data_IF_490309954954
#
_entry.id   IF_490309954954
#
_cell.length_a   1.000
_cell.length_b   1.000
_cell.length_c   1.000
_cell.angle_alpha   90.00
_cell.angle_beta   90.00
_cell.angle_gamma   90.00
#
_symmetry.space_group_name_H-M   'P 1'
#
loop_
_entity.id
_entity.type
_entity.pdbx_description
1 polymer ?
#
# COMPACT_ATOMS: atom_id res chain seq x y z
N UNK A 1 -17.77 7.09 -10.00
CA UNK A 1 -16.90 6.64 -9.68
C UNK A 1 -16.77 4.80 -10.00
N UNK A 2 -17.59 4.59 -9.13
CA UNK A 2 -17.20 2.76 -9.04
C UNK A 2 -18.21 2.12 -10.44
N UNK A 3 -18.72 2.95 -10.82
CA UNK A 3 -19.41 2.35 -12.19
C UNK A 3 -18.80 2.43 -13.61
N UNK A 4 -18.05 3.20 -13.22
CA UNK A 4 -16.87 3.93 -14.35
C UNK A 4 -15.70 3.30 -14.55
N UNK A 5 -15.42 3.19 -13.09
CA UNK A 5 -13.66 2.98 -13.04
C UNK A 5 -13.67 1.67 -12.71
N UNK A 6 -14.22 1.41 -11.45
CA UNK A 6 -13.65 0.35 -10.02
C UNK A 6 -14.10 -1.00 -10.71
N UNK A 7 -14.87 -1.40 -11.27
CA UNK A 7 -15.05 -2.47 -12.11
C UNK A 7 -13.79 -2.84 -13.38
N UNK A 8 -13.43 -1.92 -13.82
CA UNK A 8 -11.73 -2.27 -14.73
C UNK A 8 -11.17 -2.46 -13.77
N UNK A 9 -10.96 -1.85 -12.47
CA UNK A 9 -9.29 -2.28 -11.61
C UNK A 9 -10.11 -3.78 -11.43
N UNK A 10 -10.74 -3.70 -10.98
CA UNK A 10 -11.00 -5.07 -10.22
C UNK A 10 -11.14 -6.61 -11.34
N UNK A 11 -11.64 -5.95 -12.48
CA UNK A 11 -11.13 -6.66 -14.00
C UNK A 11 -9.89 -7.16 -14.00
N UNK A 12 -8.71 -6.00 -14.17
CA UNK A 12 -7.30 -6.45 -14.37
C UNK A 12 -6.64 -7.02 -13.49
N UNK A 13 -7.04 -6.50 -12.21
CA UNK A 13 -6.77 -7.56 -10.73
C UNK A 13 -6.89 -8.98 -11.02
N UNK A 14 -8.22 -9.41 -11.38
CA UNK A 14 -8.34 -10.46 -11.62
C UNK A 14 -8.04 -11.20 -12.18
N UNK A 15 -7.89 -10.76 -14.02
CA UNK A 15 -6.99 -11.42 -14.60
C UNK A 15 -5.72 -11.58 -14.05
N UNK A 16 -4.99 -10.44 -14.09
CA UNK A 16 -3.74 -10.59 -13.56
C UNK A 16 -3.63 -11.77 -12.17
N UNK A 17 -4.11 -11.49 -11.20
CA UNK A 17 -4.54 -12.85 -10.27
C UNK A 17 -4.34 -14.22 -11.04
N UNK A 18 -5.32 -14.09 -12.05
CA UNK A 18 -5.55 -15.56 -13.01
C UNK A 18 -4.11 -16.35 -13.43
N UNK A 19 -3.62 -15.09 -13.94
CA UNK A 19 -2.86 -14.92 -15.21
C UNK A 19 -1.31 -15.67 -14.38
N UNK A 20 -1.24 -14.71 -13.01
CA UNK A 20 0.06 -15.32 -11.83
C UNK A 20 -0.07 -16.49 -11.60
N UNK A 21 -1.60 -16.99 -10.83
CA UNK A 21 -2.34 -18.58 -10.46
C UNK A 21 -1.58 -19.49 -11.84
N UNK A 22 -1.92 -19.34 -12.96
CA UNK A 22 -1.37 -20.45 -13.91
C UNK A 22 0.06 -20.15 -14.20
N UNK A 23 0.53 -19.05 -14.08
CA UNK A 23 2.28 -19.07 -14.40
C UNK A 23 2.82 -20.08 -13.11
N UNK A 24 2.63 -19.30 -11.53
CA UNK A 24 3.34 -19.94 -10.57
C UNK A 24 2.85 -21.31 -9.74
N UNK A 25 1.64 -21.55 -10.51
CA UNK A 25 1.28 -22.89 -9.84
C UNK A 25 2.08 -24.29 -9.50
N UNK A 26 2.70 -24.29 -10.22
CA UNK A 26 3.75 -25.15 -9.68
C UNK A 26 4.70 -24.88 -8.42
N UNK A 27 5.42 -23.62 -8.35
CA UNK A 27 5.50 -22.93 -6.91
C UNK A 27 4.25 -22.64 -5.77
N UNK A 28 3.30 -22.64 -6.10
CA UNK A 28 2.71 -22.11 -5.05
C UNK A 28 2.27 -23.75 -4.27
N UNK A 29 1.76 -25.06 -5.52
CA UNK A 29 2.17 -26.46 -4.89
C UNK A 29 3.42 -26.58 -4.53
N UNK A 30 4.50 -26.17 -4.59
CA UNK A 30 5.81 -26.67 -3.65
C UNK A 30 5.83 -25.75 -2.19
N UNK A 31 5.58 -24.59 -1.96
CA UNK A 31 5.02 -23.66 -1.05
C UNK A 31 4.63 -25.02 -0.03
N UNK A 32 3.42 -24.64 -0.69
CA UNK A 32 2.33 -25.88 0.27
C UNK A 32 2.82 -27.35 0.78
N UNK A 33 3.42 -27.59 0.23
CA UNK A 33 4.25 -29.12 0.58
C UNK A 33 4.99 -28.65 1.51
N UNK A 34 6.27 -27.40 1.44
CA UNK A 34 7.11 -27.26 2.81
C UNK A 34 6.91 -26.81 3.88
N UNK A 35 5.29 -25.77 3.75
CA UNK A 35 4.82 -25.49 4.96
C UNK A 35 4.13 -26.74 6.02
N UNK A 36 4.03 -27.53 4.89
CA UNK A 36 3.01 -28.34 5.61
C UNK A 36 4.03 -30.01 6.63
N UNK A 37 5.55 -29.61 5.78
CA UNK A 37 6.68 -30.33 6.58
C UNK A 37 7.27 -29.48 7.74
N UNK A 38 7.58 -27.85 7.68
CA UNK A 38 8.01 -26.96 8.34
C UNK A 38 6.95 -27.47 9.64
N UNK A 39 5.59 -27.16 9.24
CA UNK A 39 5.13 -27.33 10.29
C UNK A 39 4.93 -28.45 11.19
N UNK A 40 4.49 -29.56 10.46
CA UNK A 40 4.78 -30.99 11.21
C UNK A 40 6.48 -31.23 12.37
N UNK A 41 7.39 -30.65 11.60
CA UNK A 41 8.88 -30.66 12.38
C UNK A 41 8.95 -29.85 13.40
N UNK A 42 8.26 -28.54 13.55
CA UNK A 42 8.59 -27.59 14.58
C UNK A 42 7.17 -27.40 15.59
N UNK A 43 6.63 -28.86 15.74
CA UNK A 43 6.14 -29.02 17.31
C UNK A 43 7.12 -29.21 18.49
N UNK A 44 8.11 -28.50 18.44
CA UNK A 44 9.15 -28.25 19.63
C UNK A 44 8.80 -27.34 19.94
N UNK A 45 8.07 -26.84 20.96
CA UNK A 45 7.71 -25.64 21.73
C UNK A 45 9.20 -25.37 22.11
N UNK A 46 9.89 -24.42 22.32
CA UNK A 46 10.70 -23.86 23.19
C UNK A 46 10.04 -23.32 24.32
N UNK A 47 10.26 -23.77 25.65
CA UNK A 47 10.04 -23.23 26.85
C UNK A 47 10.47 -21.89 27.29
N UNK A 48 9.18 -20.86 27.08
CA UNK A 48 8.70 -19.62 26.93
C UNK A 48 9.33 -19.54 28.57
N UNK A 49 10.61 -19.30 28.77
CA UNK A 49 11.10 -18.68 30.18
C UNK A 49 10.14 -17.65 30.99
N UNK A 50 9.26 -18.00 31.66
CA UNK A 50 8.20 -16.77 31.75
C UNK A 50 9.59 -15.54 32.74
N UNK A 51 9.48 -14.45 31.80
CA UNK A 51 10.34 -13.59 32.04
C UNK A 51 9.10 -12.75 32.69
N UNK A 52 9.44 -12.01 33.86
CA UNK A 52 8.78 -10.84 34.34
C UNK A 52 8.49 -9.56 33.67
N UNK A 53 7.42 -9.15 33.55
CA UNK A 53 7.22 -7.31 32.61
C UNK A 53 8.29 -6.54 33.51
N UNK A 54 9.72 -5.95 32.57
CA UNK A 54 10.47 -4.81 33.46
C UNK A 54 12.03 -5.80 33.62
N UNK A 55 12.06 -6.61 33.31
CA UNK A 55 13.79 -7.11 33.22
C UNK A 55 14.13 -7.59 31.71
N UNK A 56 13.12 -7.30 30.48
CA UNK A 56 14.18 -7.64 29.72
C UNK A 56 14.37 -6.02 28.79
N UNK A 57 15.66 -6.07 28.30
CA UNK A 57 16.10 -5.05 27.33
C UNK A 57 14.71 -4.79 26.34
N UNK A 58 15.01 -3.39 25.65
CA UNK A 58 13.45 -2.93 24.65
C UNK A 58 14.01 -3.67 24.00
N UNK A 59 15.49 -4.16 23.39
CA UNK A 59 15.41 -5.03 22.15
C UNK A 59 15.22 -6.28 22.46
N UNK A 60 15.07 -6.69 23.59
CA UNK A 60 14.62 -8.19 23.49
C UNK A 60 13.01 -8.68 23.57
N UNK A 61 12.53 -7.61 24.02
CA UNK A 61 10.93 -7.11 24.02
C UNK A 61 10.41 -7.55 22.86
N UNK A 62 11.36 -6.27 21.58
CA UNK A 62 11.23 -6.88 20.13
C UNK A 62 11.06 -7.91 19.52
N UNK A 63 12.19 -8.13 20.06
CA UNK A 63 12.74 -9.80 19.51
C UNK A 63 11.50 -11.25 19.90
N UNK A 64 11.31 -11.13 21.19
CA UNK A 64 10.40 -11.59 21.68
C UNK A 64 8.69 -11.09 21.25
N UNK A 65 8.49 -10.08 20.20
CA UNK A 65 7.51 -10.01 19.80
C UNK A 65 7.46 -10.04 18.63
N UNK A 66 8.22 -10.10 17.68
CA UNK A 66 8.60 -10.51 16.48
C UNK A 66 8.62 -12.02 16.10
N UNK A 67 8.68 -12.51 17.00
CA UNK A 67 8.92 -14.19 17.43
C UNK A 67 7.02 -14.40 17.45
N UNK A 68 6.17 -14.00 17.63
CA UNK A 68 4.91 -14.29 18.00
C UNK A 68 3.90 -14.99 17.45
N UNK A 69 4.03 -16.03 17.57
CA UNK A 69 2.67 -17.00 17.24
C UNK A 69 1.18 -16.66 17.24
N UNK A 70 1.05 -16.11 17.86
CA UNK A 70 -0.57 -15.93 18.35
C UNK A 70 -1.34 -14.95 17.64
N UNK A 71 -1.97 -15.52 17.31
CA UNK A 71 -2.87 -14.97 16.50
C UNK A 71 -3.72 -13.78 16.87
N UNK A 72 -4.19 -12.54 16.58
CA UNK A 72 -4.27 -11.26 16.83
C UNK A 72 -5.96 -11.70 17.30
N UNK A 73 -6.21 -11.09 18.51
CA UNK A 73 -7.80 -11.56 18.77
C UNK A 73 -9.03 -10.33 18.04
N UNK A 74 -9.86 -10.91 17.87
CA UNK A 74 -10.49 -10.77 16.34
C UNK A 74 -11.67 -9.23 16.81
N UNK A 75 -11.43 -9.24 18.56
CA UNK A 75 -12.10 -7.81 18.46
C UNK A 75 -10.77 -6.72 18.66
N UNK A 76 -9.87 -7.03 18.91
CA UNK A 76 -9.02 -6.21 18.55
C UNK A 76 -8.88 -5.62 16.70
N UNK A 77 -8.83 -6.72 16.25
CA UNK A 77 -9.09 -5.94 14.57
C UNK A 77 -10.96 -5.26 14.30
N UNK A 78 -11.64 -5.97 14.91
CA UNK A 78 -12.82 -5.09 15.25
C UNK A 78 -12.46 -3.67 15.38
N UNK A 79 -11.94 -3.62 16.31
CA UNK A 79 -11.42 -1.92 17.05
C UNK A 79 -10.52 -1.24 15.95
N UNK A 80 -9.96 -1.53 15.06
CA UNK A 80 -8.63 -1.17 14.34
C UNK A 80 -10.16 -1.05 12.92
N UNK A 81 -10.64 -1.43 12.27
CA UNK A 81 -11.48 -1.06 11.34
C UNK A 81 -12.45 -0.57 11.63
N UNK A 82 -12.68 -0.26 13.20
CA UNK A 82 -14.03 1.05 13.85
C UNK A 82 -13.07 2.24 13.29
N UNK A 83 -11.74 1.82 14.12
CA UNK A 83 -10.89 3.39 14.13
C UNK A 83 -10.88 3.93 12.89
N UNK A 84 -10.60 2.75 11.99
CA UNK A 84 -10.37 3.14 10.35
C UNK A 84 -11.74 3.64 9.63
N UNK A 85 -13.02 3.29 9.72
CA UNK A 85 -14.14 3.46 9.52
C UNK A 85 -14.42 5.11 9.91
N UNK A 86 -14.38 5.17 11.69
CA UNK A 86 -14.21 6.65 11.89
C UNK A 86 -13.43 7.64 11.09
N UNK A 87 -12.05 7.37 10.48
CA UNK A 87 -11.31 8.53 10.09
C UNK A 87 -11.87 8.31 8.96
N UNK A 88 -11.93 7.71 8.43
CA UNK A 88 -12.90 7.54 6.90
C UNK A 88 -14.01 8.31 6.19
N UNK A 89 -14.90 8.11 7.73
CA UNK A 89 -16.11 9.21 7.89
C UNK A 89 -15.72 10.50 8.10
N UNK A 90 -14.51 11.02 8.74
CA UNK A 90 -14.32 11.94 9.43
C UNK A 90 -13.26 12.60 9.18
N UNK A 91 -12.78 12.62 7.86
CA UNK A 91 -11.98 12.82 6.75
C UNK A 91 -12.02 14.22 6.73
N UNK A 92 -12.90 14.94 6.46
CA UNK A 92 -13.24 16.44 6.00
C UNK A 92 -13.30 17.30 7.51
N UNK A 93 -12.76 16.52 8.86
CA UNK A 93 -13.28 16.92 9.94
C UNK A 93 -11.82 17.04 10.93
N UNK A 94 -10.96 18.01 10.88
CA UNK A 94 -9.81 17.78 11.20
C UNK A 94 -10.37 17.70 13.12
N UNK A 95 -11.07 18.29 13.37
CA UNK A 95 -11.28 18.39 15.14
C UNK A 95 -11.61 17.16 15.67
N UNK A 96 -12.27 16.23 14.35
CA UNK A 96 -13.04 14.96 14.75
C UNK A 96 -11.92 13.92 14.53
N UNK A 97 -11.08 14.13 13.37
CA UNK A 97 -10.23 12.57 13.08
C UNK A 97 -9.00 13.11 13.92
N UNK A 98 -8.60 14.03 14.41
CA UNK A 98 -7.08 14.15 14.79
C UNK A 98 -7.52 13.54 16.70
N UNK A 99 -8.25 13.87 17.18
CA UNK A 99 -8.60 12.98 18.43
C UNK A 99 -8.68 11.35 18.36
N UNK A 100 -9.50 10.86 17.58
CA UNK A 100 -9.55 9.75 17.04
C UNK A 100 -8.19 9.10 16.81
N UNK A 101 -7.12 9.57 16.06
CA UNK A 101 -5.77 9.14 16.18
C UNK A 101 -5.34 8.61 17.82
N UNK A 102 -5.46 10.29 18.68
CA UNK A 102 -4.94 10.10 19.82
C UNK A 102 -5.42 8.81 20.60
N UNK A 103 -6.33 8.44 20.21
CA UNK A 103 -7.58 7.92 21.07
C UNK A 103 -7.04 6.16 20.51
N UNK A 104 -6.76 5.95 19.08
CA UNK A 104 -6.34 4.86 18.55
C UNK A 104 -4.92 5.14 19.14
N UNK A 105 -3.91 5.92 19.37
CA UNK A 105 -2.76 5.38 19.78
C UNK A 105 -2.54 4.90 21.64
N UNK A 106 -3.34 5.60 22.21
CA UNK A 106 -4.03 5.18 23.52
C UNK A 106 -4.43 3.42 23.38
N UNK A 107 -5.34 3.82 22.58
CA UNK A 107 -6.05 1.81 22.39
C UNK A 107 -4.40 0.79 22.14
N UNK A 108 -3.73 1.64 20.95
CA UNK A 108 -2.78 0.57 20.61
C UNK A 108 -1.95 0.46 21.63
N UNK A 109 -1.64 1.57 23.13
CA UNK A 109 -0.68 1.63 24.01
C UNK A 109 -1.07 0.63 25.30
N UNK A 110 -2.47 0.66 25.44
CA UNK A 110 -3.53 -0.50 26.15
C UNK A 110 -3.22 -1.74 26.05
N UNK A 111 -3.55 -2.46 23.98
CA UNK A 111 -3.39 -3.41 23.96
C UNK A 111 -2.41 -4.19 23.12
N UNK A 112 -1.10 -3.70 23.84
CA UNK A 112 -0.13 -3.71 22.99
C UNK A 112 0.55 -5.19 23.02
N UNK A 113 -0.14 -5.85 24.29
CA UNK A 113 -0.08 -7.31 24.94
C UNK A 113 -0.86 -7.77 23.17
N UNK A 114 -1.98 -7.62 23.17
CA UNK A 114 -2.79 -8.49 22.05
C UNK A 114 -2.03 -8.28 20.29
N UNK A 115 -1.48 -7.30 20.12
CA UNK A 115 -1.09 -6.96 18.93
C UNK A 115 0.28 -6.56 18.34
N UNK A 116 0.23 -6.81 17.53
CA UNK A 116 2.34 -6.08 16.89
C UNK A 116 2.19 -5.01 16.81
N UNK A 117 3.52 -4.45 17.19
CA UNK A 117 3.90 -3.33 17.48
C UNK A 117 3.51 -2.17 16.30
N UNK A 118 2.86 -1.21 16.17
CA UNK A 118 3.04 -0.15 15.49
C UNK A 118 3.64 0.93 14.75
N UNK A 119 4.75 0.73 13.62
CA UNK A 119 5.12 1.28 13.49
C UNK A 119 4.91 3.14 13.02
N UNK A 120 4.71 4.05 13.72
CA UNK A 120 4.09 5.29 13.55
C UNK A 120 5.30 5.92 12.56
N UNK A 121 6.38 5.88 12.45
CA UNK A 121 7.51 6.48 11.65
C UNK A 121 6.84 6.39 9.78
N UNK A 122 7.14 5.30 9.07
CA UNK A 122 6.80 5.03 8.87
C UNK A 122 5.35 6.51 7.72
N UNK A 123 4.11 5.93 8.56
CA UNK A 123 3.01 7.36 7.75
C UNK A 123 3.26 8.05 8.42
N UNK A 124 4.25 8.86 9.42
CA UNK A 124 4.38 10.06 9.65
C UNK A 124 5.41 10.64 8.68
N UNK A 125 6.26 10.14 7.66
CA UNK A 125 6.75 10.41 6.78
C UNK A 125 6.26 10.25 5.44
N UNK A 126 5.63 9.45 5.31
CA UNK A 126 4.68 9.69 4.52
C UNK A 126 3.69 11.32 4.17
N UNK A 127 2.79 11.54 5.47
CA UNK A 127 2.10 12.83 5.83
C UNK A 127 2.88 13.87 5.85
N UNK A 128 4.14 13.88 6.30
CA UNK A 128 5.13 14.90 5.84
C UNK A 128 5.27 15.15 4.21
N UNK A 129 5.57 13.73 3.40
CA UNK A 129 6.05 14.44 2.20
C UNK A 129 4.63 14.56 1.26
N UNK A 130 3.26 14.32 1.28
CA UNK A 130 2.22 14.70 0.87
C UNK A 130 2.31 15.84 1.12
N UNK A 131 2.09 16.43 2.52
CA UNK A 131 2.11 17.74 2.66
C UNK A 131 2.90 19.06 2.35
N UNK A 132 4.58 18.53 1.97
CA UNK A 132 5.23 19.08 1.74
C UNK A 132 5.06 19.21 -0.24
N UNK A 133 4.06 18.13 -0.35
CA UNK A 133 3.48 18.17 -2.13
C UNK A 133 2.75 19.26 -2.51
N UNK A 134 1.80 19.29 -1.43
CA UNK A 134 0.65 20.27 -1.62
C UNK A 134 1.81 21.55 -1.25
N UNK A 135 2.43 21.78 -0.63
CA UNK A 135 2.59 23.20 -0.74
C UNK A 135 3.41 23.52 -1.82
N UNK A 136 4.22 22.64 -2.39
CA UNK A 136 5.23 22.67 -3.95
C UNK A 136 4.52 22.42 -4.89
N UNK A 137 3.88 21.59 -5.08
CA UNK A 137 2.85 21.58 -6.44
C UNK A 137 1.74 22.51 -6.62
N UNK A 138 1.77 23.01 -5.37
CA UNK A 138 0.51 24.48 -5.34
C UNK A 138 1.24 25.28 -6.41
N UNK A 139 2.82 25.61 -6.06
CA UNK A 139 3.88 26.71 -6.49
C UNK A 139 3.99 26.54 -7.94
N UNK A 140 3.69 25.47 -8.33
CA UNK A 140 4.32 24.72 -10.23
C UNK A 140 2.59 24.66 -11.07
N UNK A 141 1.65 24.83 -10.30
CA UNK A 141 0.81 24.78 -11.41
C UNK A 141 0.54 25.95 -12.61
N UNK A 142 1.24 26.75 -12.74
CA UNK A 142 1.38 27.73 -13.58
C UNK A 142 2.15 26.81 -14.99
N UNK A 143 2.64 25.71 -14.66
CA UNK A 143 3.47 25.24 -15.85
C UNK A 143 3.09 23.79 -15.81
N UNK A 144 2.34 23.13 -14.97
CA UNK A 144 1.49 21.75 -14.90
C UNK A 144 0.56 21.91 -15.85
N UNK A 145 -0.18 23.11 -15.44
CA UNK A 145 -1.98 23.41 -15.94
C UNK A 145 -1.46 23.30 -17.83
N UNK A 146 -0.69 24.04 -18.54
CA UNK A 146 -1.29 23.73 -19.70
C UNK A 146 -0.04 22.92 -20.15
N UNK A 147 0.73 21.40 -19.99
CA UNK A 147 1.60 20.54 -20.33
C UNK A 147 0.35 19.96 -20.08
N UNK A 148 -0.27 19.82 -19.16
CA UNK A 148 -1.32 18.69 -19.05
C UNK A 148 -2.65 18.52 -19.62
N UNK A 149 -2.89 19.86 -19.60
CA UNK A 149 -4.10 20.11 -20.56
C UNK A 149 -3.79 20.18 -21.74
N UNK A 150 -2.95 19.99 -22.46
CA UNK A 150 -2.31 19.93 -24.04
C UNK A 150 -2.15 18.41 -24.23
N UNK A 151 -2.57 17.22 -23.92
CA UNK A 151 -2.06 16.13 -23.89
C UNK A 151 -3.88 15.45 -24.22
N UNK A 152 -3.64 14.93 -25.30
CA UNK A 152 -4.90 14.19 -25.42
C UNK A 152 -4.49 12.91 -24.41
N UNK A 153 -6.04 12.12 -24.48
CA UNK A 153 -6.28 11.00 -23.31
C UNK A 153 -5.52 9.58 -23.16
N UNK A 154 -4.67 9.13 -24.24
CA UNK A 154 -4.26 8.28 -24.61
C UNK A 154 -2.18 8.63 -24.08
N UNK A 155 -2.06 9.95 -24.42
CA UNK A 155 -0.90 10.21 -23.91
C UNK A 155 -0.91 10.62 -22.85
N UNK A 156 -1.69 11.63 -22.40
CA UNK A 156 -2.01 11.49 -20.96
C UNK A 156 -2.14 10.92 -19.96
N UNK A 157 -2.67 9.15 -20.37
CA UNK A 157 -2.79 8.11 -19.59
C UNK A 157 -1.31 7.72 -19.17
N UNK A 158 -0.53 7.04 -20.23
CA UNK A 158 0.81 6.67 -20.73
C UNK A 158 1.60 7.46 -19.74
N UNK A 159 1.84 8.98 -19.71
CA UNK A 159 2.52 9.70 -18.95
C UNK A 159 2.19 10.03 -17.62
N UNK A 160 0.90 9.63 -17.46
CA UNK A 160 0.95 9.74 -15.74
C UNK A 160 0.98 7.90 -14.99
N UNK A 161 1.14 6.99 -16.22
CA UNK A 161 1.59 5.34 -15.44
C UNK A 161 2.98 5.88 -15.54
N UNK A 162 4.06 6.63 -16.65
CA UNK A 162 5.52 6.65 -15.91
C UNK A 162 5.85 7.14 -15.15
N UNK A 163 5.22 8.61 -15.04
CA UNK A 163 5.30 9.38 -14.03
C UNK A 163 5.28 8.69 -12.70
N UNK A 164 4.04 8.11 -12.66
CA UNK A 164 3.91 7.14 -11.15
C UNK A 164 4.94 6.30 -11.04
N UNK A 165 5.44 5.58 -11.88
CA UNK A 165 6.69 4.78 -11.33
C UNK A 165 7.40 5.11 -11.19
N UNK A 166 8.24 6.74 -11.16
CA UNK A 166 8.86 7.47 -10.69
C UNK A 166 9.03 8.01 -9.06
N UNK A 167 6.95 8.33 -8.99
CA UNK A 167 6.30 9.06 -8.18
C UNK A 167 5.09 8.62 -7.71
N UNK A 168 5.21 8.82 -6.32
CA UNK A 168 3.55 8.43 -5.89
C UNK A 168 2.74 8.54 -6.80
N UNK A 169 1.56 8.04 -6.78
CA UNK A 169 0.24 8.20 -7.30
C UNK A 169 -0.72 9.06 -6.97
N UNK A 170 -0.43 9.58 -5.33
CA UNK A 170 -1.23 10.39 -5.40
C UNK A 170 -0.89 11.88 -5.08
N UNK A 171 0.63 11.68 -5.69
CA UNK A 171 1.21 13.09 -6.24
C UNK A 171 0.66 13.15 -7.89
N UNK A 172 0.86 12.36 -8.43
CA UNK A 172 0.50 12.49 -9.88
C UNK A 172 -1.20 13.20 -9.89
N UNK A 173 -2.12 12.70 -9.29
CA UNK A 173 -3.43 12.31 -8.94
C UNK A 173 -3.63 14.12 -8.11
N UNK A 174 -3.09 14.30 -7.25
CA UNK A 174 -2.89 15.60 -6.96
C UNK A 174 -2.43 17.14 -8.08
N UNK A 175 -1.60 16.50 -8.38
CA UNK A 175 -1.07 17.47 -9.53
C UNK A 175 -2.02 17.99 -10.76
N UNK A 176 -3.00 17.29 -11.14
CA UNK A 176 -4.03 17.14 -12.50
C UNK A 176 -5.16 18.03 -11.47
N UNK A 177 -5.54 17.97 -10.08
CA UNK A 177 -6.31 18.77 -9.61
C UNK A 177 -6.02 20.44 -9.66
N UNK A 178 -4.66 20.45 -9.71
CA UNK A 178 -4.23 21.94 -10.22
C UNK A 178 -4.29 22.42 -11.45
N UNK A 179 -4.95 21.30 -12.31
CA UNK A 179 -5.39 22.15 -13.82
C UNK A 179 -6.76 22.88 -13.78
N UNK A 180 -7.12 23.89 -14.09
CA UNK A 180 -8.23 24.75 -13.95
C UNK A 180 -9.54 24.09 -15.36
N UNK A 181 -10.70 23.40 -14.63
CA UNK A 181 -11.42 23.01 -16.20
C UNK A 181 -10.91 21.91 -16.42
N UNK A 182 -10.30 20.76 -16.04
CA UNK A 182 -9.72 19.50 -16.95
C UNK A 182 -11.21 18.52 -17.09
N UNK A 183 -10.91 17.96 -18.40
CA UNK A 183 -12.24 17.47 -19.18
C UNK A 183 -12.28 16.51 -18.07
N UNK A 184 -13.18 16.10 -18.42
CA UNK A 184 -13.55 14.61 -17.50
C UNK A 184 -12.94 13.62 -17.98
N UNK A 185 -13.06 13.50 -19.31
CA UNK A 185 -12.57 12.13 -20.10
C UNK A 185 -10.72 12.21 -19.46
N UNK A 186 -10.18 13.46 -19.34
CA UNK A 186 -8.77 13.70 -19.27
C UNK A 186 -8.67 13.31 -17.48
N UNK A 187 -9.65 13.43 -16.76
CA UNK A 187 -9.48 13.26 -15.39
C UNK A 187 -9.38 11.89 -15.37
N UNK A 188 -10.18 11.43 -15.87
CA UNK A 188 -10.09 9.72 -16.09
C UNK A 188 -8.73 9.07 -16.39
N UNK A 189 -8.33 9.61 -17.35
CA UNK A 189 -6.88 9.58 -18.18
C UNK A 189 -5.71 9.13 -16.91
N UNK A 190 -5.98 10.04 -16.20
CA UNK A 190 -4.60 10.61 -15.05
C UNK A 190 -5.15 9.65 -14.25
N UNK A 191 -6.14 8.85 -13.55
CA UNK A 191 -6.60 8.66 -12.47
C UNK A 191 -6.50 6.89 -13.20
N UNK A 192 -6.94 6.74 -14.38
CA UNK A 192 -6.34 5.69 -14.75
C UNK A 192 -4.77 5.38 -14.82
N UNK A 193 -4.37 6.17 -15.22
CA UNK A 193 -2.30 5.99 -15.54
C UNK A 193 -1.72 6.01 -14.27
N UNK A 194 -2.49 6.71 -13.14
CA UNK A 194 -1.54 6.43 -12.03
C UNK A 194 -2.11 5.51 -11.36
N UNK A 195 -3.07 4.46 -11.68
CA UNK A 195 -3.44 3.51 -10.79
C UNK A 195 -2.77 2.56 -11.56
N UNK A 196 -2.60 2.60 -12.75
CA UNK A 196 -1.89 1.47 -13.66
C UNK A 196 -0.22 1.39 -13.11
N UNK A 197 0.39 2.67 -13.25
CA UNK A 197 1.63 2.66 -12.92
C UNK A 197 1.88 2.16 -11.41
N UNK A 198 1.28 2.53 -10.46
CA UNK A 198 1.02 2.27 -9.27
C UNK A 198 1.57 0.79 -8.53
N UNK A 199 1.73 0.08 -9.39
CA UNK A 199 2.43 -1.23 -8.90
C UNK A 199 4.30 -1.30 -9.78
N UNK A 200 4.38 -0.46 -10.42
CA UNK A 200 5.78 -0.65 -10.87
C UNK A 200 7.14 -0.66 -10.29
N UNK A 201 6.56 0.71 -9.25
CA UNK A 201 8.06 0.49 -8.56
C UNK A 201 7.35 0.60 -6.62
N UNK A 202 8.56 0.67 -5.84
CA UNK A 202 8.53 0.64 -4.35
C UNK A 202 7.56 1.71 -3.92
N UNK A 203 8.23 2.97 -4.92
CA UNK A 203 8.01 4.08 -4.69
C UNK A 203 6.85 4.94 -5.52
N UNK A 204 5.89 3.87 -6.26
CA UNK A 204 4.91 4.14 -6.89
C UNK A 204 3.17 4.19 -6.12
N UNK A 205 3.68 3.66 -5.04
CA UNK A 205 2.66 3.72 -4.08
C UNK A 205 2.60 3.70 -2.65
N UNK A 206 2.57 4.54 -1.88
CA UNK A 206 2.72 4.76 -0.64
C UNK A 206 2.30 3.17 0.16
N UNK A 207 1.28 2.27 0.12
CA UNK A 207 1.59 1.19 0.79
C UNK A 207 2.88 0.42 0.37
N UNK A 208 3.59 0.41 -1.19
CA UNK A 208 4.38 -0.59 -1.43
C UNK A 208 5.69 -0.79 -0.94
N UNK A 209 5.78 0.50 0.09
CA UNK A 209 7.25 0.31 0.84
C UNK A 209 6.38 -0.48 2.40
N UNK A 210 5.43 -0.53 2.39
CA UNK A 210 4.64 -1.54 4.07
C UNK A 210 4.99 -2.87 3.71
N UNK A 211 4.13 -3.40 1.85
CA UNK A 211 4.63 -4.57 1.63
C UNK A 211 5.38 -4.98 1.15
N UNK A 212 6.63 -4.13 0.72
CA UNK A 212 8.32 -4.91 1.20
C UNK A 212 9.07 -5.31 2.29
N UNK A 213 8.35 -4.15 3.26
CA UNK A 213 9.01 -4.54 4.70
C UNK A 213 8.45 -5.59 5.43
N UNK A 214 7.35 -5.90 4.59
CA UNK A 214 6.67 -7.63 5.23
C UNK A 214 7.35 -8.68 4.66
N UNK A 215 7.04 -8.56 3.39
CA UNK A 215 7.68 -9.55 2.36
C UNK A 215 9.13 -9.48 2.40
N UNK A 216 9.78 -8.68 2.58
CA UNK A 216 11.36 -9.01 2.96
C UNK A 216 12.02 -9.55 3.16
N UNK A 217 11.46 -10.27 4.38
CA UNK A 217 12.05 -11.26 5.26
C UNK A 217 12.15 -12.72 4.19
N UNK A 218 11.06 -13.15 2.88
CA UNK A 218 11.24 -14.14 2.50
C UNK A 218 12.28 -13.73 0.77
N UNK A 219 12.67 -13.43 0.74
CA UNK A 219 14.13 -12.98 -0.06
C UNK A 219 15.42 -12.66 0.59
N UNK A 220 16.09 -13.14 -0.01
CA UNK A 220 17.86 -13.54 0.59
C UNK A 220 18.59 -12.16 1.01
N UNK A 221 18.04 -11.05 -0.40
CA UNK A 221 18.83 -9.87 -0.33
C UNK A 221 17.90 -8.38 -0.15
N UNK A 222 16.71 -8.87 0.72
CA UNK A 222 15.34 -8.10 0.10
C UNK A 222 14.68 -7.91 -1.68
N UNK A 223 14.05 -7.83 -1.60
CA UNK A 223 12.94 -7.49 -2.69
C UNK A 223 14.30 -6.24 -4.05
N UNK A 224 14.34 -7.24 -4.91
CA UNK A 224 15.17 -6.35 -5.79
C UNK A 224 14.62 -5.88 -6.79
N UNK A 225 14.44 -4.09 -6.80
CA UNK A 225 14.11 -3.17 -7.49
C UNK A 225 13.52 -3.28 -9.35
N UNK A 226 15.03 -4.22 -9.82
CA UNK A 226 14.30 -4.19 -11.06
C UNK A 226 13.99 -5.23 -11.66
N UNK A 227 13.71 -6.43 -10.90
CA UNK A 227 12.75 -7.71 -10.56
C UNK A 227 11.84 -7.49 -10.96
N UNK A 228 11.55 -6.28 -9.34
CA UNK A 228 9.69 -5.80 -8.60
C UNK A 228 9.35 -5.25 -10.25
N UNK A 229 9.96 -4.30 -11.33
CA UNK A 229 9.40 -4.00 -12.31
C UNK A 229 9.26 -4.52 -13.25
N UNK A 230 10.17 -5.30 -13.36
CA UNK A 230 10.17 -6.55 -14.86
C UNK A 230 8.57 -7.43 -14.51
N UNK A 231 8.61 -7.61 -13.29
CA UNK A 231 7.63 -8.61 -12.69
C UNK A 231 6.06 -7.76 -13.05
N UNK A 232 6.24 -6.38 -12.39
CA UNK A 232 4.83 -5.71 -12.72
C UNK A 232 4.53 -5.38 -13.95
N UNK A 233 5.55 -5.47 -14.82
CA UNK A 233 5.15 -4.87 -16.10
C UNK A 233 3.91 -5.86 -17.00
N UNK A 234 4.30 -6.90 -16.68
CA UNK A 234 2.84 -7.83 -17.48
C UNK A 234 1.28 -6.94 -16.63
N UNK A 235 1.01 -7.58 -15.00
CA UNK A 235 -0.02 -6.57 -14.09
C UNK A 235 -0.41 -5.23 -15.16
N UNK A 236 0.51 -4.54 -15.38
CA UNK A 236 0.82 -3.12 -15.91
C UNK A 236 -0.40 -3.24 -17.12
N UNK A 237 0.52 -3.62 -18.22
CA UNK A 237 -0.20 -3.78 -19.22
C UNK A 237 -1.97 -4.48 -19.31
N UNK A 238 -2.08 -5.18 -18.65
CA UNK A 238 -3.27 -5.63 -18.29
C UNK A 238 -4.25 -4.69 -17.86
N UNK A 239 -3.73 -4.06 -17.09
CA UNK A 239 -4.57 -2.66 -16.46
C UNK A 239 -4.86 -1.59 -17.15
N UNK A 240 -3.80 -1.20 -17.62
CA UNK A 240 -3.79 -0.25 -19.01
C UNK A 240 -4.66 -0.57 -19.89
N UNK A 241 -5.03 -1.44 -20.31
CA UNK A 241 -6.01 -2.17 -21.65
C UNK A 241 -6.70 -2.41 -20.70
N UNK A 242 -7.26 -3.00 -19.66
CA UNK A 242 -8.71 -2.75 -18.87
C UNK A 242 -8.70 -1.38 -18.74
N UNK A 243 -8.14 -0.53 -18.96
CA UNK A 243 -8.82 1.12 -18.72
C UNK A 243 -8.89 1.69 -20.05
N UNK A 244 -8.49 1.18 -21.05
CA UNK A 244 -8.11 2.07 -22.48
C UNK A 244 -9.57 1.23 -23.41
N UNK A 245 -9.92 0.29 -23.17
CA UNK A 245 -10.41 -0.25 -23.95
C UNK A 245 -11.93 -0.64 -23.57
N UNK A 246 -11.91 -0.75 -21.82
CA UNK A 246 -13.30 -0.76 -21.81
C UNK A 246 -14.08 0.22 -21.14
#
# INVERSE_FOLDING_TARGET
>A
MAANFGWKAALGILISNVLYFIVFRGQFAKMGKDEVKEASAEFHTPEVQKLKPGQMSHDEFEAMWAERETTIPWWVTLVHLCFLAWTVYTAHYPALFIPGLLFFLGFMSLTATHQNKVELKGPIMVGFFLGGLIIHGGLQAWWIAPVLGSLAEVPLMLTATILTAFNDNAAITYLATLVPNLAEASKYAVVAGAVTGGGLTVIANAPNPAGQSILGRFFEHGVNPLKLLIAALVPTIIMGLCFMIL
#
